data_IF_170657735683
#
_entry.id   IF_170657735683
#
_cell.length_a   1.000
_cell.length_b   1.000
_cell.length_c   1.000
_cell.angle_alpha   90.00
_cell.angle_beta   90.00
_cell.angle_gamma   90.00
#
_symmetry.space_group_name_H-M   'P 1'
#
loop_
_entity.id
_entity.type
_entity.pdbx_description
1 polymer ?
#
# COMPACT_ATOMS: atom_id res chain seq x y z
N UNK A 1 18.07 64.45 -38.38
CA UNK A 1 18.93 64.09 -37.00
C UNK A 1 18.12 62.50 -36.58
N UNK A 2 17.06 61.78 -37.59
CA UNK A 2 16.29 61.01 -37.52
C UNK A 2 16.46 59.47 -37.78
N UNK A 3 17.31 59.64 -39.21
CA UNK A 3 17.81 58.53 -39.99
C UNK A 3 19.65 57.80 -39.28
N UNK A 4 20.12 58.54 -38.67
CA UNK A 4 21.48 57.71 -38.38
C UNK A 4 20.86 57.07 -36.84
N UNK A 5 19.67 57.20 -35.92
CA UNK A 5 19.52 56.44 -35.13
C UNK A 5 19.18 55.10 -35.12
N UNK A 6 18.12 55.12 -36.62
CA UNK A 6 18.01 53.58 -36.95
C UNK A 6 18.80 53.14 -37.22
N UNK A 7 19.83 53.33 -38.04
CA UNK A 7 20.78 52.66 -38.46
C UNK A 7 21.81 51.79 -36.96
N UNK A 8 22.36 52.73 -36.43
CA UNK A 8 22.98 52.32 -34.75
C UNK A 8 22.18 51.71 -33.95
N UNK A 9 20.68 51.49 -34.03
CA UNK A 9 20.16 50.52 -33.14
C UNK A 9 19.84 49.24 -33.88
N UNK A 10 19.90 49.38 -35.62
CA UNK A 10 20.23 48.06 -36.56
C UNK A 10 21.13 47.47 -36.47
N UNK A 11 22.48 47.93 -36.66
CA UNK A 11 23.58 47.24 -36.23
C UNK A 11 23.93 46.50 -34.91
N UNK A 12 23.68 47.55 -33.94
CA UNK A 12 23.92 46.71 -32.24
C UNK A 12 22.62 45.53 -32.08
N UNK A 13 21.58 45.67 -33.08
CA UNK A 13 20.66 44.58 -32.79
C UNK A 13 21.13 42.89 -34.02
N UNK A 14 22.09 43.75 -34.77
CA UNK A 14 22.87 42.50 -35.83
C UNK A 14 24.31 42.08 -35.31
N UNK A 15 24.98 42.78 -34.55
CA UNK A 15 26.03 42.59 -33.36
C UNK A 15 25.68 41.28 -31.84
N UNK A 16 24.19 41.77 -32.08
CA UNK A 16 23.91 40.83 -30.30
C UNK A 16 23.72 39.41 -31.20
N UNK A 17 23.24 39.31 -32.69
CA UNK A 17 22.69 37.91 -33.19
C UNK A 17 23.71 37.25 -33.53
N UNK A 18 25.09 37.52 -33.50
CA UNK A 18 26.31 36.99 -34.09
C UNK A 18 27.21 36.35 -33.17
N UNK A 19 26.52 36.56 -31.68
CA UNK A 19 27.55 35.91 -30.57
C UNK A 19 26.78 34.73 -30.05
N UNK A 20 26.04 34.29 -30.71
CA UNK A 20 25.04 32.67 -30.41
C UNK A 20 25.85 31.81 -31.21
N UNK A 21 26.57 31.48 -32.15
CA UNK A 21 27.15 30.73 -32.58
C UNK A 21 28.55 29.88 -32.52
N UNK A 22 28.52 29.57 -31.37
CA UNK A 22 29.89 28.59 -31.14
C UNK A 22 30.02 28.13 -29.37
N UNK A 23 28.65 27.66 -29.10
CA UNK A 23 29.39 26.65 -27.98
C UNK A 23 28.74 25.55 -28.31
N UNK A 24 29.86 24.58 -28.59
CA UNK A 24 29.80 23.25 -28.19
C UNK A 24 28.72 22.88 -27.20
N UNK A 25 27.54 23.24 -27.31
CA UNK A 25 26.46 22.88 -26.11
C UNK A 25 26.47 20.95 -26.69
N UNK A 26 27.31 20.64 -26.05
CA UNK A 26 26.59 18.91 -25.54
C UNK A 26 25.68 19.35 -24.82
N UNK A 27 24.31 18.31 -26.30
CA UNK A 27 22.66 18.75 -25.89
C UNK A 27 22.44 17.92 -24.94
N UNK A 28 22.85 18.68 -23.50
CA UNK A 28 21.80 18.36 -22.37
C UNK A 28 20.94 17.21 -22.25
N UNK A 29 21.35 16.15 -22.53
CA UNK A 29 19.33 15.11 -22.88
C UNK A 29 19.17 15.70 -21.15
N UNK A 30 18.07 15.97 -21.30
CA UNK A 30 17.18 16.28 -20.42
C UNK A 30 16.37 14.87 -20.32
N UNK A 31 15.84 14.52 -18.99
CA UNK A 31 15.00 13.83 -19.11
C UNK A 31 13.43 14.14 -19.49
N UNK A 32 12.94 13.33 -20.21
CA UNK A 32 11.11 14.56 -20.93
C UNK A 32 10.58 14.73 -19.55
N UNK A 33 10.32 13.33 -18.33
CA UNK A 33 9.11 13.41 -17.42
C UNK A 33 10.03 14.23 -16.46
N UNK A 34 9.19 15.18 -15.96
CA UNK A 34 9.66 16.10 -15.22
C UNK A 34 9.23 15.38 -13.51
N UNK A 35 9.64 15.84 -12.77
CA UNK A 35 8.75 15.29 -10.70
C UNK A 35 7.43 15.18 -11.30
N UNK A 36 7.53 13.73 -10.80
CA UNK A 36 5.79 13.67 -10.71
C UNK A 36 5.36 12.87 -10.05
N UNK A 37 4.26 12.53 -8.86
CA UNK A 37 3.97 12.00 -8.39
C UNK A 37 2.21 11.28 -8.94
N UNK A 38 2.25 10.25 -9.10
CA UNK A 38 1.57 9.15 -9.57
C UNK A 38 0.70 8.38 -8.61
N UNK A 39 -1.17 8.01 -8.26
CA UNK A 39 -1.59 7.67 -7.73
C UNK A 39 -3.16 7.01 -8.45
N UNK A 40 -4.12 5.92 -8.81
CA UNK A 40 -5.06 5.67 -8.79
C UNK A 40 -5.58 6.60 -9.64
N UNK A 41 -5.88 7.58 -9.28
CA UNK A 41 -6.32 9.03 -9.65
C UNK A 41 -5.92 9.62 -10.91
N UNK A 42 -5.00 9.74 -10.54
CA UNK A 42 -3.57 10.50 -11.61
C UNK A 42 -2.67 9.90 -12.37
N UNK A 43 -3.40 8.57 -12.60
CA UNK A 43 -2.80 7.65 -14.30
C UNK A 43 -1.20 6.95 -13.53
N UNK A 44 -1.39 6.30 -12.59
CA UNK A 44 -0.53 4.90 -12.05
C UNK A 44 -1.71 3.73 -11.96
N UNK A 45 -1.18 3.23 -12.74
CA UNK A 45 -1.73 1.24 -12.58
C UNK A 45 -0.11 0.21 -12.38
N UNK A 46 -0.41 -0.14 -11.05
CA UNK A 46 0.27 -0.56 -10.03
C UNK A 46 -0.12 -2.04 -10.43
N UNK A 47 0.92 -2.82 -10.23
CA UNK A 47 1.00 -4.42 -10.00
C UNK A 47 2.08 -5.01 -9.12
N UNK A 48 1.38 -5.62 -8.79
CA UNK A 48 2.13 -7.01 -7.36
C UNK A 48 1.57 -8.39 -7.72
N UNK A 49 2.44 -8.97 -8.29
CA UNK A 49 2.58 -10.26 -8.96
C UNK A 49 1.27 -10.67 -9.73
N UNK A 50 1.14 -9.51 -10.77
CA UNK A 50 -0.01 -9.74 -11.36
C UNK A 50 -1.53 -9.40 -11.28
N UNK A 51 -1.62 -8.95 -9.87
CA UNK A 51 -2.82 -8.32 -9.11
C UNK A 51 -2.80 -6.85 -8.94
N UNK A 52 -3.62 -6.29 -9.37
CA UNK A 52 -3.78 -4.49 -9.11
C UNK A 52 -3.06 -4.41 -7.54
N UNK A 53 -2.73 -3.31 -7.24
CA UNK A 53 -2.45 -3.29 -6.01
C UNK A 53 -2.49 -1.36 -5.51
N UNK A 54 -4.09 -1.54 -5.09
CA UNK A 54 -4.76 -0.22 -4.62
C UNK A 54 -3.74 0.52 -3.93
N UNK A 55 -4.41 1.43 -3.50
CA UNK A 55 -3.82 2.82 -2.40
C UNK A 55 -2.57 3.23 -2.45
N UNK A 56 -1.54 3.12 -3.29
CA UNK A 56 -0.37 3.55 -3.38
C UNK A 56 -0.10 4.67 -4.24
N UNK A 57 1.13 5.49 -3.41
CA UNK A 57 1.54 6.28 -4.83
C UNK A 57 3.05 6.15 -5.09
N UNK A 58 3.42 6.83 -6.88
CA UNK A 58 4.75 6.57 -6.79
C UNK A 58 5.47 7.95 -6.65
N UNK A 59 6.40 8.28 -6.10
CA UNK A 59 6.92 9.43 -6.72
C UNK A 59 8.61 9.55 -8.07
N UNK A 60 8.08 9.59 -9.09
CA UNK A 60 8.91 9.68 -10.12
C UNK A 60 9.73 11.17 -10.05
N UNK A 61 11.04 10.94 -9.41
CA UNK A 61 12.10 12.25 -9.67
C UNK A 61 13.38 11.84 -11.07
N UNK A 62 13.57 12.71 -11.72
CA UNK A 62 14.46 12.38 -12.89
C UNK A 62 16.11 12.71 -12.09
N UNK A 63 16.68 12.40 -12.29
CA UNK A 63 17.98 12.50 -11.66
C UNK A 63 18.13 13.88 -12.49
N UNK A 64 19.15 15.03 -11.68
CA UNK A 64 19.35 16.11 -12.07
C UNK A 64 20.56 16.63 -13.14
N UNK A 65 21.47 15.15 -13.25
CA UNK A 65 22.47 15.35 -14.10
C UNK A 65 22.83 14.22 -14.49
N UNK A 66 21.81 13.20 -14.82
CA UNK A 66 21.96 12.14 -15.84
C UNK A 66 20.47 11.86 -16.01
N UNK A 67 20.38 12.59 -17.77
CA UNK A 67 18.85 12.19 -17.93
C UNK A 67 18.45 10.95 -18.02
N UNK A 68 19.12 9.89 -18.28
CA UNK A 68 18.79 8.07 -17.98
C UNK A 68 18.76 7.71 -17.29
N UNK A 69 18.51 8.15 -15.90
CA UNK A 69 18.60 8.10 -14.28
C UNK A 69 17.33 8.80 -13.57
N UNK A 70 16.70 7.65 -12.79
CA UNK A 70 15.41 8.50 -12.35
C UNK A 70 15.52 7.54 -10.07
N UNK A 71 14.78 8.23 -9.98
CA UNK A 71 14.79 7.63 -8.35
C UNK A 71 12.73 7.38 -7.64
N UNK A 72 12.71 6.27 -8.26
CA UNK A 72 10.74 6.21 -7.71
C UNK A 72 11.09 5.58 -5.80
N UNK A 73 10.26 6.97 -5.58
CA UNK A 73 9.53 6.42 -4.24
C UNK A 73 8.14 6.08 -3.95
N UNK A 74 8.22 4.83 -3.76
CA UNK A 74 6.81 3.98 -3.16
C UNK A 74 6.22 4.28 -2.11
N UNK A 75 5.08 4.41 -1.66
CA UNK A 75 4.69 4.19 -0.54
C UNK A 75 2.49 4.46 -0.43
N UNK A 76 2.43 4.25 0.58
CA UNK A 76 1.20 4.21 0.88
C UNK A 76 0.51 5.69 0.57
N UNK A 77 -0.71 5.32 -0.22
CA UNK A 77 -1.65 6.58 -0.23
C UNK A 77 -2.68 7.17 0.98
N UNK A 78 -2.91 5.68 2.17
CA UNK A 78 -4.30 5.73 2.97
C UNK A 78 -3.59 6.95 3.81
N UNK A 79 -4.47 7.88 4.31
CA UNK A 79 -4.44 8.81 5.45
C UNK A 79 -4.84 8.73 6.35
N UNK A 80 -5.12 8.30 7.15
CA UNK A 80 -5.87 8.31 8.50
C UNK A 80 -6.22 9.51 9.41
N UNK A 81 -5.25 10.77 8.92
CA UNK A 81 -5.31 11.91 9.69
C UNK A 81 -6.86 12.39 9.62
N UNK A 82 -7.94 12.20 8.63
CA UNK A 82 -9.22 12.45 8.44
C UNK A 82 -10.34 11.64 9.57
N UNK A 83 -10.10 10.60 9.69
CA UNK A 83 -11.05 10.02 10.54
C UNK A 83 -10.42 10.00 11.97
N UNK A 84 -8.83 10.16 12.40
CA UNK A 84 -8.78 10.75 14.04
C UNK A 84 -8.58 11.71 14.52
N UNK A 85 -9.71 12.84 13.78
CA UNK A 85 -10.01 14.23 14.07
C UNK A 85 -10.36 14.38 15.56
N UNK A 86 -9.35 14.71 16.26
CA UNK A 86 -10.15 14.90 17.63
C UNK A 86 -8.35 14.66 18.62
N UNK A 87 -7.53 13.48 17.95
CA UNK A 87 -6.76 13.32 18.45
C UNK A 87 -5.11 13.94 17.97
N UNK A 88 -4.41 14.91 18.62
CA UNK A 88 -3.41 15.33 19.05
C UNK A 88 -2.54 15.34 17.82
N UNK A 89 -2.05 16.70 17.46
CA UNK A 89 -1.26 17.09 16.43
C UNK A 89 0.29 16.87 15.94
N UNK A 90 0.66 15.34 16.96
CA UNK A 90 2.22 14.85 17.06
C UNK A 90 2.07 13.87 16.47
N UNK A 91 1.13 13.11 15.73
CA UNK A 91 1.41 11.50 14.63
C UNK A 91 1.89 12.46 13.30
N UNK A 92 2.86 12.13 13.33
CA UNK A 92 3.53 12.24 12.06
C UNK A 92 2.34 11.04 11.03
N UNK A 93 1.44 11.50 10.33
CA UNK A 93 0.62 10.84 9.48
C UNK A 93 1.50 9.19 9.60
N UNK A 94 0.31 8.06 9.89
CA UNK A 94 0.42 6.91 9.87
C UNK A 94 0.07 6.73 8.42
N UNK A 95 1.91 6.38 7.60
CA UNK A 95 1.61 6.36 6.01
C UNK A 95 1.07 4.74 6.23
N UNK A 96 0.20 4.43 5.03
CA UNK A 96 -0.70 3.26 5.09
C UNK A 96 0.11 2.29 4.78
N UNK A 97 0.11 1.31 4.58
CA UNK A 97 0.94 -0.24 4.48
C UNK A 97 1.58 0.02 2.75
N UNK A 98 3.32 -0.15 2.97
CA UNK A 98 3.77 0.16 1.92
C UNK A 98 3.55 -0.62 0.72
N UNK A 99 4.41 -0.53 -0.74
CA UNK A 99 4.24 -1.48 -1.93
C UNK A 99 4.68 -2.88 -1.47
N UNK A 100 5.32 -2.68 -0.70
CA UNK A 100 6.24 -4.31 0.19
C UNK A 100 6.14 -4.25 1.34
N UNK A 101 5.14 -5.38 1.89
CA UNK A 101 5.02 -6.03 3.42
C UNK A 101 6.54 -5.42 4.30
N UNK A 102 6.52 -5.25 5.29
CA UNK A 102 6.74 -4.62 6.45
C UNK A 102 8.20 -3.00 6.21
N UNK A 103 7.95 -2.64 4.09
CA UNK A 103 8.04 -1.65 4.14
C UNK A 103 7.74 -0.20 3.80
N UNK A 104 6.96 0.45 5.07
CA UNK A 104 5.91 1.55 4.36
C UNK A 104 6.74 2.71 3.37
N UNK A 105 8.38 2.70 2.94
CA UNK A 105 8.40 3.07 2.07
C UNK A 105 9.68 2.81 1.58
N UNK A 106 9.40 2.58 0.14
CA UNK A 106 11.42 2.13 -0.81
C UNK A 106 10.96 2.91 -2.05
N UNK A 107 12.64 3.30 -1.73
CA UNK A 107 12.90 3.77 -2.64
C UNK A 107 13.88 3.18 -4.04
N UNK A 108 13.46 3.19 -4.54
CA UNK A 108 14.82 2.57 -6.26
C UNK A 108 15.03 3.28 -7.23
N UNK A 109 16.38 3.46 -7.42
CA UNK A 109 17.47 4.16 -8.38
C UNK A 109 16.86 3.05 -9.72
N UNK A 110 16.70 3.48 -10.84
CA UNK A 110 16.35 2.90 -11.77
C UNK A 110 17.12 3.98 -13.39
N UNK A 111 17.36 3.35 -13.90
CA UNK A 111 17.90 3.31 -15.22
C UNK A 111 16.76 3.38 -16.35
N UNK A 112 16.93 4.43 -17.29
CA UNK A 112 15.52 4.83 -18.10
C UNK A 112 16.18 4.37 -19.52
N UNK A 113 15.54 3.84 -20.29
CA UNK A 113 15.45 3.78 -21.31
C UNK A 113 14.79 4.90 -22.43
N UNK A 114 15.04 6.08 -22.82
CA UNK A 114 13.76 7.38 -23.35
C UNK A 114 14.21 7.07 -24.83
N UNK A 115 12.42 6.79 -24.82
CA UNK A 115 11.97 6.79 -26.47
C UNK A 115 10.90 8.60 -26.48
N UNK A 116 10.76 9.25 -27.10
CA UNK A 116 10.47 10.27 -27.39
C UNK A 116 10.16 11.31 -25.85
N UNK A 117 8.85 11.01 -25.45
CA UNK A 117 7.92 11.43 -24.80
C UNK A 117 7.57 10.46 -23.61
N UNK A 118 8.55 8.81 -23.37
CA UNK A 118 7.86 7.84 -22.90
C UNK A 118 9.50 7.58 -22.29
N UNK A 119 9.56 7.01 -21.27
CA UNK A 119 10.56 6.26 -20.29
C UNK A 119 10.37 4.58 -19.69
N UNK A 120 11.21 4.01 -20.08
CA UNK A 120 10.47 2.90 -19.88
C UNK A 120 12.22 2.04 -18.96
N UNK A 121 11.88 1.41 -17.94
CA UNK A 121 12.65 1.10 -16.95
C UNK A 121 12.43 -0.73 -16.46
N UNK A 122 13.61 -1.52 -15.98
CA UNK A 122 13.26 -2.65 -15.27
C UNK A 122 14.53 -3.01 -14.57
N UNK A 123 14.12 -4.14 -13.69
CA UNK A 123 15.56 -4.56 -12.70
C UNK A 123 15.11 -5.22 -12.02
N UNK A 124 15.90 -5.72 -11.22
CA UNK A 124 16.07 -6.64 -9.51
C UNK A 124 15.96 -5.93 -8.70
N UNK A 125 15.20 -5.77 -7.49
CA UNK A 125 15.67 -5.25 -6.12
C UNK A 125 15.30 -5.99 -5.26
N UNK A 126 15.55 -5.40 -3.99
CA UNK A 126 15.07 -6.21 -2.97
C UNK A 126 14.92 -4.91 -1.38
N UNK A 127 13.78 -5.10 -0.57
CA UNK A 127 14.23 -4.65 0.71
C UNK A 127 14.34 -5.39 2.03
N UNK A 128 14.47 -4.84 3.08
CA UNK A 128 14.78 -5.53 4.16
C UNK A 128 13.91 -7.09 4.48
N UNK A 129 12.63 -7.31 3.67
CA UNK A 129 12.36 -8.77 3.90
C UNK A 129 11.94 -9.54 2.39
N UNK A 130 12.04 -8.79 1.70
CA UNK A 130 11.56 -9.52 0.05
C UNK A 130 12.78 -8.98 -1.13
N UNK A 131 12.96 -9.97 -2.26
CA UNK A 131 13.28 -9.83 -3.26
C UNK A 131 12.31 -10.02 -4.32
N UNK A 132 12.51 -8.90 -5.29
CA UNK A 132 11.63 -8.62 -6.71
C UNK A 132 12.21 -8.10 -7.79
N UNK A 133 11.62 -8.22 -8.69
CA UNK A 133 11.74 -8.16 -10.14
C UNK A 133 10.70 -6.71 -10.61
N UNK A 134 11.45 -5.79 -11.05
CA UNK A 134 10.11 -4.76 -11.21
C UNK A 134 10.40 -4.21 -13.20
N UNK A 135 9.43 -4.15 -13.58
CA UNK A 135 9.70 -3.10 -14.79
C UNK A 135 8.36 -2.40 -15.00
N UNK A 136 8.58 -1.09 -15.51
CA UNK A 136 8.11 -0.03 -15.50
C UNK A 136 8.08 0.97 -16.96
N UNK A 137 6.83 1.63 -17.24
CA UNK A 137 7.00 2.90 -18.14
C UNK A 137 6.06 3.99 -17.72
N UNK A 138 6.90 4.87 -18.01
CA UNK A 138 6.49 6.52 -17.55
C UNK A 138 6.70 7.39 -18.48
N UNK A 139 5.58 8.69 -18.45
CA UNK A 139 4.85 9.61 -19.19
C UNK A 139 5.08 10.54 -18.59
N UNK A 140 4.14 11.51 -19.07
CA UNK A 140 4.04 13.03 -18.30
C UNK A 140 2.86 12.99 -17.73
N UNK A 141 2.12 11.98 -17.56
CA UNK A 141 0.18 12.03 -17.14
C UNK A 141 0.28 10.43 -16.73
N UNK A 142 1.08 9.50 -16.57
CA UNK A 142 0.91 7.98 -16.58
C UNK A 142 2.29 7.43 -16.14
N UNK A 143 1.76 6.25 -15.63
CA UNK A 143 3.16 5.33 -14.95
C UNK A 143 1.93 3.94 -14.74
N UNK A 144 3.00 2.88 -15.84
CA UNK A 144 2.46 1.26 -15.30
C UNK A 144 3.71 1.28 -15.06
N UNK A 145 3.53 0.25 -13.93
CA UNK A 145 4.17 -0.35 -12.92
C UNK A 145 4.35 -1.73 -12.61
N UNK A 146 5.09 -2.75 -12.44
CA UNK A 146 4.72 -4.03 -12.46
C UNK A 146 5.86 -4.62 -11.23
N UNK A 147 5.61 -4.89 -10.36
CA UNK A 147 6.20 -5.79 -9.38
C UNK A 147 6.53 -7.76 -9.34
N UNK A 148 7.01 -8.34 -10.11
CA UNK A 148 6.86 -9.59 -10.58
C UNK A 148 7.98 -10.54 -9.35
N UNK A 149 8.23 -12.02 -9.10
CA UNK A 149 8.97 -12.70 -8.87
C UNK A 149 9.11 -12.48 -7.08
N UNK A 150 8.00 -11.57 -6.54
CA UNK A 150 8.12 -11.20 -5.31
C UNK A 150 8.85 -12.38 -4.15
N UNK A 151 9.63 -12.63 -3.59
CA UNK A 151 9.62 -13.68 -2.84
C UNK A 151 10.40 -12.88 -1.49
N UNK A 152 9.32 -13.70 0.16
CA UNK A 152 9.82 -13.24 0.73
C UNK A 152 11.62 -13.66 1.50
N UNK A 153 12.03 -13.04 2.10
CA UNK A 153 13.12 -13.46 2.65
C UNK A 153 13.26 -14.96 3.70
N UNK A 154 12.44 -14.23 4.69
CA UNK A 154 11.87 -15.70 5.71
C UNK A 154 10.75 -16.30 4.86
N UNK A 155 10.91 -17.39 4.77
CA UNK A 155 9.55 -18.10 4.16
C UNK A 155 9.06 -19.13 5.29
N UNK A 156 9.36 -18.81 6.65
CA UNK A 156 9.00 -19.77 7.66
C UNK A 156 7.56 -20.13 7.85
N UNK A 157 6.51 -19.22 7.37
CA UNK A 157 5.69 -19.53 6.85
C UNK A 157 4.91 -19.43 5.57
N UNK A 158 5.62 -19.37 4.68
CA UNK A 158 5.63 -19.30 3.13
C UNK A 158 4.57 -20.57 2.96
N UNK A 159 3.50 -20.60 2.33
CA UNK A 159 2.90 -21.65 1.55
C UNK A 159 1.86 -22.20 2.44
N UNK A 160 1.73 -21.98 3.99
CA UNK A 160 1.06 -22.62 5.03
C UNK A 160 -0.19 -22.10 4.89
N UNK A 161 -1.48 -22.73 5.15
CA UNK A 161 -2.52 -22.96 5.19
C UNK A 161 -2.85 -22.89 6.55
N UNK A 162 -3.66 -21.95 7.16
CA UNK A 162 -4.37 -21.90 8.50
C UNK A 162 -6.05 -22.06 8.49
N UNK A 163 -6.79 -22.62 8.99
CA UNK A 163 -8.07 -22.62 9.28
C UNK A 163 -8.43 -22.51 11.10
N UNK A 164 -9.48 -21.55 10.97
CA UNK A 164 -9.89 -21.56 12.47
C UNK A 164 -10.33 -22.86 12.64
N UNK A 165 -9.95 -23.22 14.10
CA UNK A 165 -10.64 -24.12 15.14
C UNK A 165 -12.20 -24.12 15.55
N UNK A 166 -12.91 -25.00 15.11
CA UNK A 166 -14.40 -24.45 16.10
C UNK A 166 -14.09 -24.26 17.50
N UNK A 167 -14.88 -23.35 18.04
CA UNK A 167 -15.04 -23.77 19.33
C UNK A 167 -15.26 -24.59 20.24
N UNK A 168 -14.57 -25.67 21.11
CA UNK A 168 -15.48 -26.85 22.00
C UNK A 168 -16.33 -25.94 23.27
N UNK A 169 -17.73 -26.23 23.19
CA UNK A 169 -18.63 -26.30 24.17
C UNK A 169 -18.28 -27.15 25.20
N UNK A 170 -17.51 -25.97 26.13
CA UNK A 170 -17.10 -26.29 27.30
C UNK A 170 -18.06 -26.50 28.27
N UNK A 171 -18.16 -27.74 29.59
CA UNK A 171 -19.17 -27.23 29.82
C UNK A 171 -19.69 -26.36 31.42
N UNK A 172 -18.70 -25.31 31.22
CA UNK A 172 -18.80 -24.32 32.04
C UNK A 172 -19.03 -22.95 30.64
N UNK A 173 -19.48 -23.24 29.48
CA UNK A 173 -19.13 -21.57 28.90
C UNK A 173 -18.60 -20.77 28.46
N UNK A 174 -17.24 -21.85 28.90
CA UNK A 174 -15.79 -20.59 28.23
C UNK A 174 -15.73 -21.24 27.47
N UNK A 175 -15.41 -20.08 26.09
CA UNK A 175 -15.00 -20.19 25.02
C UNK A 175 -13.60 -20.79 24.87
N UNK A 176 -12.88 -21.26 24.41
CA UNK A 176 -11.52 -21.76 24.17
C UNK A 176 -11.03 -20.09 22.92
N UNK A 177 -10.06 -19.62 22.99
CA UNK A 177 -9.49 -18.34 22.22
C UNK A 177 -9.22 -19.08 21.04
N UNK A 178 -10.41 -18.89 20.00
CA UNK A 178 -9.89 -19.34 18.68
C UNK A 178 -9.01 -18.62 18.05
N UNK A 179 -8.74 -17.35 18.51
CA UNK A 179 -7.43 -16.13 18.01
C UNK A 179 -6.66 -15.41 19.66
N UNK A 180 -5.57 -15.53 20.00
CA UNK A 180 -5.18 -14.45 20.93
C UNK A 180 -4.59 -13.28 20.42
N UNK A 181 -4.57 -12.02 20.49
CA UNK A 181 -4.46 -10.79 19.79
C UNK A 181 -3.55 -10.54 21.43
N UNK A 182 -2.30 -10.32 21.33
CA UNK A 182 -1.13 -9.50 21.83
C UNK A 182 -1.50 -8.12 21.53
N UNK A 183 -1.40 -6.72 21.91
CA UNK A 183 -1.15 -5.55 21.53
C UNK A 183 -0.17 -5.25 22.37
N UNK A 184 1.00 -4.96 22.15
CA UNK A 184 2.17 -4.77 22.90
C UNK A 184 2.25 -2.58 23.18
N UNK A 185 1.17 -2.01 22.45
CA UNK A 185 1.77 -0.29 22.60
C UNK A 185 1.51 0.07 23.80
N UNK A 186 0.95 -0.63 24.93
CA UNK A 186 1.27 0.11 26.55
C UNK A 186 -0.60 1.31 25.86
N UNK A 187 -0.97 1.57 24.59
CA UNK A 187 -2.33 2.54 24.49
C UNK A 187 -3.11 1.99 25.60
N UNK A 188 -3.69 2.92 26.63
CA UNK A 188 -4.93 3.07 26.62
C UNK A 188 -5.96 3.73 26.05
N UNK A 189 -6.82 3.04 25.86
CA UNK A 189 -8.30 4.09 25.39
C UNK A 189 -8.96 4.85 26.59
N UNK A 190 -9.39 5.78 26.28
CA UNK A 190 -10.43 6.69 27.48
C UNK A 190 -11.85 6.13 27.24
N UNK A 191 -12.97 5.08 28.21
CA UNK A 191 -13.91 5.03 27.68
C UNK A 191 -14.93 5.41 28.89
N UNK A 192 -15.93 6.21 28.66
CA UNK A 192 -16.65 6.78 29.39
C UNK A 192 -17.81 5.69 29.72
N UNK A 193 -17.59 4.68 30.07
CA UNK A 193 -19.19 3.35 30.32
C UNK A 193 -19.41 3.43 31.96
N UNK A 194 -20.41 3.95 32.45
CA UNK A 194 -20.92 4.25 33.64
C UNK A 194 -20.57 2.62 34.60
N UNK A 195 -19.54 2.39 35.54
CA UNK A 195 -19.31 1.12 36.18
C UNK A 195 -18.26 0.33 35.56
N UNK A 196 -17.66 1.06 34.26
CA UNK A 196 -15.89 0.30 33.59
C UNK A 196 -15.13 1.15 34.47
N UNK A 197 -13.89 0.87 34.46
CA UNK A 197 -12.74 1.86 34.82
C UNK A 197 -12.57 2.39 33.54
N UNK A 198 -12.05 4.04 33.53
CA UNK A 198 -12.25 5.13 32.77
C UNK A 198 -10.71 4.69 32.01
N UNK A 199 -9.75 4.27 31.92
CA UNK A 199 -9.08 3.58 31.01
C UNK A 199 -9.03 2.07 30.59
N UNK A 200 -9.13 1.41 29.51
CA UNK A 200 -9.03 0.18 29.08
C UNK A 200 -7.71 -0.09 27.97
N UNK A 201 -6.80 -1.14 28.67
CA UNK A 201 -5.66 -1.48 27.15
C UNK A 201 -6.73 -1.69 26.17
N UNK A 202 -5.96 -0.84 24.88
CA UNK A 202 -6.67 -1.59 23.76
C UNK A 202 -6.81 -2.98 23.52
N UNK A 203 -6.09 -3.67 23.86
CA UNK A 203 -5.95 -5.19 23.90
C UNK A 203 -7.23 -5.34 24.40
N UNK A 204 -7.49 -5.06 25.52
CA UNK A 204 -8.74 -5.81 26.25
C UNK A 204 -10.06 -5.12 25.40
N UNK A 205 -10.10 -3.92 25.00
CA UNK A 205 -10.99 -3.40 24.57
C UNK A 205 -11.55 -4.54 22.89
N UNK A 206 -10.39 -4.89 22.05
CA UNK A 206 -10.40 -5.35 21.10
C UNK A 206 -11.24 -7.07 21.19
N UNK A 207 -10.31 -7.54 22.40
CA UNK A 207 -11.12 -9.30 23.11
C UNK A 207 -12.22 -8.97 23.61
N UNK A 208 -12.74 -7.85 23.78
CA UNK A 208 -14.11 -7.58 23.93
C UNK A 208 -14.72 -7.58 22.95
N UNK A 209 -14.68 -7.03 22.06
CA UNK A 209 -15.39 -6.36 21.02
C UNK A 209 -15.29 -7.70 19.98
N UNK A 210 -14.55 -8.56 19.80
CA UNK A 210 -14.10 -9.87 19.44
C UNK A 210 -15.46 -10.78 20.39
N UNK A 211 -14.75 -10.64 21.30
CA UNK A 211 -16.18 -11.62 21.78
C UNK A 211 -17.47 -11.84 22.85
N UNK A 212 -17.86 -10.16 22.95
CA UNK A 212 -18.79 -10.27 22.94
C UNK A 212 -20.13 -10.56 21.99
N UNK A 213 -21.39 -11.33 22.68
CA UNK A 213 -22.72 -11.51 21.31
C UNK A 213 -23.48 -10.47 21.14
N UNK A 214 -22.70 -9.96 19.77
CA UNK A 214 -23.50 -8.62 19.15
C UNK A 214 -24.45 -8.99 18.18
N UNK A 215 -24.08 -10.33 17.41
CA UNK A 215 -24.70 -10.15 16.08
C UNK A 215 -25.86 -11.02 16.12
N UNK A 216 -26.79 -11.27 15.40
CA UNK A 216 -27.91 -11.86 15.50
C UNK A 216 -27.72 -12.70 14.35
N UNK A 217 -27.90 -14.18 14.38
CA UNK A 217 -27.19 -15.68 14.00
C UNK A 217 -28.07 -15.76 12.68
N UNK A 218 -29.54 -15.03 13.03
CA UNK A 218 -30.68 -15.24 12.40
C UNK A 218 -31.49 -16.59 12.76
N UNK A 219 -31.12 -17.08 13.55
CA UNK A 219 -32.02 -17.83 14.47
C UNK A 219 -32.47 -17.43 15.74
N UNK A 220 -32.34 -16.02 16.61
CA UNK A 220 -32.51 -15.53 17.38
C UNK A 220 -31.37 -15.87 18.59
N UNK A 221 -30.67 -16.34 18.19
CA UNK A 221 -29.02 -16.26 19.15
C UNK A 221 -28.57 -15.11 18.70
N UNK A 222 -27.64 -14.74 19.85
CA UNK A 222 -26.89 -13.84 19.48
C UNK A 222 -25.49 -14.32 19.95
N UNK A 223 -24.37 -14.23 18.62
CA UNK A 223 -23.27 -14.62 18.42
C UNK A 223 -21.81 -13.59 18.36
N UNK A 224 -20.54 -14.07 18.73
CA UNK A 224 -19.47 -12.96 18.85
C UNK A 224 -18.76 -12.99 17.13
N UNK A 225 -18.15 -11.98 17.00
CA UNK A 225 -17.37 -12.05 15.81
C UNK A 225 -16.75 -13.50 15.98
N UNK A 226 -16.05 -13.95 16.93
CA UNK A 226 -15.03 -15.36 17.01
C UNK A 226 -16.03 -16.79 16.58
N UNK A 227 -17.29 -16.10 16.74
CA UNK A 227 -18.24 -17.33 16.44
C UNK A 227 -18.76 -17.55 15.21
N UNK A 228 -18.76 -16.36 14.33
CA UNK A 228 -19.32 -16.19 13.45
C UNK A 228 -18.08 -16.74 12.25
N UNK A 229 -16.68 -16.36 12.86
CA UNK A 229 -15.62 -15.99 12.27
C UNK A 229 -15.44 -17.99 11.71
N UNK A 230 -15.65 -18.68 12.85
CA UNK A 230 -15.30 -20.26 12.19
C UNK A 230 -16.17 -20.75 11.53
N UNK A 231 -17.55 -20.13 11.12
CA UNK A 231 -18.54 -20.36 9.83
C UNK A 231 -18.33 -19.52 8.81
N UNK A 232 -17.83 -18.61 8.70
CA UNK A 232 -17.49 -17.54 7.67
C UNK A 232 -16.24 -17.88 6.77
N UNK A 233 -15.38 -18.32 7.88
CA UNK A 233 -13.68 -18.47 7.41
C UNK A 233 -13.52 -20.10 7.61
N UNK A 234 -13.29 -20.41 5.42
CA UNK A 234 -12.55 -21.78 5.66
C UNK A 234 -11.29 -22.32 6.22
N UNK A 235 -10.10 -21.30 5.61
CA UNK A 235 -8.99 -20.93 5.57
C UNK A 235 -8.06 -19.51 5.18
N UNK A 236 -6.87 -19.79 5.33
CA UNK A 236 -6.14 -18.30 5.46
C UNK A 236 -5.04 -19.12 4.88
N UNK A 237 -4.29 -18.79 3.30
CA UNK A 237 -3.20 -18.97 2.96
C UNK A 237 -1.92 -17.85 2.82
N UNK A 238 -0.89 -17.98 4.04
CA UNK A 238 0.24 -17.15 3.72
C UNK A 238 1.42 -17.43 2.42
N UNK A 239 1.01 -16.64 1.40
CA UNK A 239 1.62 -16.77 0.03
C UNK A 239 3.04 -16.73 0.25
N UNK A 240 4.04 -17.03 -0.14
CA UNK A 240 5.79 -16.53 -0.48
C UNK A 240 5.89 -15.47 -0.43
N UNK A 241 5.09 -14.37 -1.48
CA UNK A 241 5.22 -13.42 -1.91
C UNK A 241 4.45 -12.42 -0.75
N UNK A 242 4.42 -13.00 -0.08
CA UNK A 242 4.06 -12.10 1.86
C UNK A 242 2.12 -11.75 1.30
N UNK A 243 1.98 -11.94 0.35
CA UNK A 243 0.06 -12.59 0.69
C UNK A 243 -0.22 -12.80 1.18
N UNK A 244 -1.37 -12.26 1.99
CA UNK A 244 -2.30 -12.93 2.99
C UNK A 244 -3.88 -13.55 1.90
N UNK A 245 -4.12 -14.45 1.63
CA UNK A 245 -5.57 -14.77 0.69
C UNK A 245 -6.30 -16.02 1.69
N UNK A 246 -7.49 -15.57 2.07
CA UNK A 246 -8.83 -15.78 2.92
C UNK A 246 -9.60 -16.68 1.60
N UNK A 247 -10.25 -17.89 2.44
CA UNK A 247 -11.49 -18.46 1.48
C UNK A 247 -12.24 -17.99 2.42
N UNK A 248 -13.23 -18.05 2.11
CA UNK A 248 -14.98 -17.00 3.08
C UNK A 248 -16.11 -17.50 2.28
N UNK A 249 -16.97 -17.30 3.36
CA UNK A 249 -18.36 -17.56 2.70
C UNK A 249 -18.97 -16.38 2.20
N UNK A 250 -19.29 -16.42 0.60
CA UNK A 250 -19.49 -14.93 0.74
C UNK A 250 -20.96 -14.41 0.61
N UNK A 251 -21.16 -13.55 1.82
CA UNK A 251 -22.86 -12.99 1.63
C UNK A 251 -23.34 -12.67 0.62
N UNK A 252 -22.92 -11.74 -0.42
CA UNK A 252 -23.33 -11.58 -1.40
C UNK A 252 -24.43 -12.23 -2.66
N UNK A 253 -23.62 -13.55 -2.15
CA UNK A 253 -24.22 -14.85 -2.80
C UNK A 253 -25.00 -15.96 -1.77
N UNK A 254 -25.86 -14.98 -1.07
CA UNK A 254 -26.68 -15.39 0.18
C UNK A 254 -25.87 -16.69 0.87
N UNK A 255 -24.61 -16.24 1.11
CA UNK A 255 -23.48 -16.90 2.01
C UNK A 255 -23.93 -18.74 1.70
N UNK A 256 -23.86 -19.26 0.58
CA UNK A 256 -23.67 -20.68 0.06
C UNK A 256 -22.60 -20.58 -0.52
N UNK A 257 -21.87 -20.01 -1.15
CA UNK A 257 -20.30 -20.21 -1.94
C UNK A 257 -19.34 -19.90 -1.26
N UNK A 258 -17.91 -21.05 -1.26
CA UNK A 258 -16.66 -20.56 -0.94
C UNK A 258 -15.96 -19.54 -1.88
N UNK A 259 -15.39 -18.42 -1.51
CA UNK A 259 -14.89 -17.40 -2.53
C UNK A 259 -13.74 -17.00 -1.54
N UNK A 260 -12.59 -17.23 -2.78
CA UNK A 260 -11.41 -16.64 -2.63
C UNK A 260 -11.42 -15.32 -2.54
N UNK A 261 -10.50 -14.84 -1.40
CA UNK A 261 -10.19 -13.00 -1.44
C UNK A 261 -8.98 -12.48 -2.50
N UNK A 262 -9.46 -11.69 -3.34
CA UNK A 262 -8.74 -11.07 -3.95
C UNK A 262 -7.20 -10.54 -3.29
N UNK A 263 -5.82 -10.95 -4.30
CA UNK A 263 -4.53 -10.61 -3.58
C UNK A 263 -4.71 -9.58 -2.92
N UNK A 264 -3.45 -8.93 -2.85
CA UNK A 264 -3.05 -7.58 -1.96
C UNK A 264 -3.89 -6.69 -1.10
N UNK A 265 -5.08 -7.47 -0.61
CA UNK A 265 -5.61 -6.91 0.31
C UNK A 265 -5.13 -7.03 1.96
N UNK A 266 -4.54 -8.04 2.10
CA UNK A 266 -3.63 -8.34 3.28
C UNK A 266 -2.21 -9.04 2.63
N UNK A 267 -1.28 -8.42 3.56
CA UNK A 267 0.35 -9.27 3.68
C UNK A 267 1.07 -9.10 4.86
N UNK A 268 1.80 -10.13 5.13
CA UNK A 268 2.36 -10.18 6.23
C UNK A 268 3.96 -10.46 5.94
N UNK A 269 4.75 -10.07 7.17
CA UNK A 269 6.06 -10.49 7.30
C UNK A 269 6.33 -11.13 8.55
N UNK A 270 7.48 -12.36 8.60
CA UNK A 270 7.69 -12.73 9.48
C UNK A 270 9.24 -12.01 9.60
N UNK A 271 9.43 -11.11 10.99
CA UNK A 271 10.73 -10.26 11.63
C UNK A 271 11.66 -11.38 11.92
N UNK A 272 12.53 -11.08 12.07
CA UNK A 272 14.29 -11.89 12.50
C UNK A 272 13.92 -12.31 13.93
N UNK A 273 12.87 -11.56 14.59
CA UNK A 273 13.18 -11.94 15.89
C UNK A 273 11.44 -13.06 15.97
N UNK A 274 11.42 -13.53 15.30
CA UNK A 274 9.58 -14.57 14.79
C UNK A 274 8.48 -13.81 15.11
N UNK A 275 8.83 -12.75 15.06
CA UNK A 275 7.42 -11.62 14.95
C UNK A 275 5.96 -11.78 13.93
N UNK A 276 5.46 -11.90 14.08
CA UNK A 276 4.39 -12.06 12.58
C UNK A 276 3.59 -10.33 12.59
N UNK A 277 3.93 -9.92 11.37
CA UNK A 277 3.66 -8.47 10.88
C UNK A 277 2.55 -8.55 9.79
N UNK A 278 1.33 -8.06 10.41
CA UNK A 278 0.40 -7.94 9.56
C UNK A 278 0.15 -6.46 8.75
N UNK A 279 0.03 -6.52 7.74
CA UNK A 279 -0.56 -5.24 6.95
C UNK A 279 -1.44 -5.24 6.12
N UNK A 280 -2.98 -4.47 6.20
CA UNK A 280 -3.99 -4.45 5.82
C UNK A 280 -4.55 -3.37 4.60
N UNK A 281 -4.24 -3.77 3.51
CA UNK A 281 -4.40 -2.64 2.33
C UNK A 281 -6.10 -1.59 2.54
N UNK A 282 -6.24 -1.39 3.38
CA UNK A 282 -7.62 -0.40 3.57
C UNK A 282 -8.28 -0.21 2.15
N UNK A 283 -7.47 0.58 1.35
CA UNK A 283 -8.54 0.74 -0.30
C UNK A 283 -8.78 -0.62 -0.77
N UNK A 284 -7.60 -1.70 -1.21
CA UNK A 284 -8.08 -2.86 -1.47
C UNK A 284 -9.43 -3.58 -0.99
N UNK A 285 -9.57 -3.44 0.37
CA UNK A 285 -10.36 -3.52 1.38
C UNK A 285 -11.95 -2.72 1.00
N UNK A 286 -11.75 -1.91 0.77
CA UNK A 286 -12.93 -1.11 0.86
C UNK A 286 -13.41 -1.26 -0.85
N UNK A 287 -12.19 -1.56 -1.82
CA UNK A 287 -12.87 -1.47 -3.19
C UNK A 287 -13.62 -2.69 -3.19
N UNK A 288 -12.73 -3.55 -2.53
CA UNK A 288 -14.41 -5.18 -2.81
C UNK A 288 -15.55 -5.39 -2.13
N UNK A 289 -15.42 -4.39 -0.99
CA UNK A 289 -16.88 -4.09 -0.16
C UNK A 289 -17.77 -3.34 -1.27
N UNK A 290 -17.03 -2.42 -2.08
CA UNK A 290 -18.38 -1.71 -2.62
C UNK A 290 -18.48 -2.06 -4.13
N UNK A 291 -17.97 -3.77 -4.79
CA UNK A 291 -18.46 -4.55 -5.85
C UNK A 291 -19.45 -6.10 -5.40
N UNK A 292 -19.53 -6.08 -3.72
CA UNK A 292 -20.74 -6.36 -3.31
C UNK A 292 -21.92 -5.73 -3.42
N UNK A 293 -21.99 -4.73 -3.47
CA UNK A 293 -23.12 -3.61 -3.11
C UNK A 293 -23.67 -3.76 -4.75
N UNK A 294 -23.65 -3.81 -5.55
CA UNK A 294 -23.61 -4.43 -7.53
C UNK A 294 -24.40 -5.26 -8.01
#
# INVERSE_FOLDING_TARGET
MKKSVFYYLFAVICTIGLFTSCSDDDEKVVNPIPQTTFNSENGLQLTYNGAPLLGKKVTFTPDATEATKATLRLEGEFDLSGILKGQRSNMTSPTGPGVFPGSPVTTLSVDLSINGNQCTFSGVSETEYCTFSYAGKVTAGTMDLSFTDVTLKNTALAGTVWKPTPLANTEDGGMDEPIHFVWKSGTKAAIEFPGYPSEIEINDLLLLALRFPLFDDGSGDRVSVEQMLCSVLKDVTLGADGNIVATYMDAANGGTEWVTSPSNMAQYVVTGDNQLLLFLNPQAIMANVDNVEK
#
